data_IF_708089004119
#
_entry.id   IF_708089004119
#
_cell.length_a   1.000
_cell.length_b   1.000
_cell.length_c   1.000
_cell.angle_alpha   90.00
_cell.angle_beta   90.00
_cell.angle_gamma   90.00
#
_symmetry.space_group_name_H-M   'P 1'
#
loop_
_entity.id
_entity.type
_entity.pdbx_description
1 polymer ?
#
# COMPACT_ATOMS: atom_id res chain seq x y z
N UNK A 1 4.73 17.39 -0.35
CA UNK A 1 3.19 17.68 -0.27
C UNK A 1 3.38 17.40 -2.09
N UNK A 2 2.46 16.38 -2.58
CA UNK A 2 2.65 16.31 -3.99
C UNK A 2 0.77 16.01 -3.86
N UNK A 3 0.69 16.54 -5.63
CA UNK A 3 -0.55 17.08 -6.01
C UNK A 3 -1.17 16.09 -6.79
N UNK A 4 -0.24 15.32 -7.83
CA UNK A 4 -0.55 14.73 -8.51
C UNK A 4 -0.37 12.82 -8.00
N UNK A 5 -1.89 12.44 -8.70
CA UNK A 5 -1.73 10.72 -8.66
C UNK A 5 -0.63 9.79 -8.15
N UNK A 6 0.64 10.02 -9.77
CA UNK A 6 1.39 9.26 -9.79
C UNK A 6 2.88 9.41 -8.60
N UNK A 7 2.60 10.81 -8.03
CA UNK A 7 3.75 11.45 -7.11
C UNK A 7 3.25 10.15 -5.78
N UNK A 8 1.56 10.46 -5.41
CA UNK A 8 1.45 9.57 -4.27
C UNK A 8 1.30 8.38 -4.11
N UNK A 9 1.77 7.56 -5.93
CA UNK A 9 1.71 6.10 -5.77
C UNK A 9 3.51 6.20 -5.92
N UNK A 10 4.11 6.95 -6.38
CA UNK A 10 5.35 6.31 -6.36
C UNK A 10 5.86 6.54 -4.80
N UNK A 11 5.72 7.75 -3.81
CA UNK A 11 5.74 8.02 -2.52
C UNK A 11 5.32 6.79 -1.60
N UNK A 12 4.35 5.93 -2.12
CA UNK A 12 3.92 4.82 -1.22
C UNK A 12 4.90 3.72 -1.71
N UNK A 13 5.35 3.55 -2.65
CA UNK A 13 6.29 2.30 -3.62
C UNK A 13 7.49 2.59 -2.81
N UNK A 14 7.93 3.76 -2.48
CA UNK A 14 9.39 4.05 -1.86
C UNK A 14 9.15 3.71 -0.85
N UNK A 15 8.50 4.01 0.08
CA UNK A 15 7.84 3.28 1.61
C UNK A 15 7.59 1.62 1.81
N UNK A 16 7.07 1.22 0.46
CA UNK A 16 7.36 -0.06 0.90
C UNK A 16 9.08 -0.68 0.30
N UNK A 17 9.56 -0.62 -0.66
CA UNK A 17 10.96 -0.79 -0.61
C UNK A 17 11.72 -0.70 0.20
N UNK A 18 11.31 0.40 0.93
CA UNK A 18 12.67 0.68 2.38
C UNK A 18 12.44 0.21 3.40
N UNK A 19 10.99 -0.33 3.51
CA UNK A 19 10.38 -1.44 5.07
C UNK A 19 10.60 -2.87 4.59
N UNK A 20 10.85 -3.16 3.24
CA UNK A 20 11.72 -4.51 2.72
C UNK A 20 12.90 -5.16 3.29
N UNK A 21 13.87 -3.99 3.28
CA UNK A 21 14.98 -4.19 3.99
C UNK A 21 15.13 -4.39 5.40
N UNK A 22 14.09 -3.95 6.32
CA UNK A 22 13.97 -3.65 7.78
C UNK A 22 13.43 -4.95 7.99
N UNK A 23 12.71 -5.27 7.72
CA UNK A 23 12.13 -6.66 7.75
C UNK A 23 12.82 -8.09 7.73
N UNK A 24 13.75 -8.13 7.00
CA UNK A 24 14.98 -8.74 6.66
C UNK A 24 15.89 -9.11 7.63
N UNK A 25 15.96 -8.62 8.73
CA UNK A 25 17.60 -7.97 9.34
C UNK A 25 18.00 -9.07 9.88
N UNK A 26 17.85 -10.27 10.00
CA UNK A 26 18.41 -11.25 10.45
C UNK A 26 18.37 -12.64 9.42
N UNK A 27 17.84 -12.40 8.43
CA UNK A 27 17.79 -13.31 7.74
C UNK A 27 17.03 -14.34 8.08
N UNK A 28 16.33 -14.88 8.94
CA UNK A 28 15.84 -15.68 9.28
C UNK A 28 14.89 -16.44 8.31
N UNK A 29 14.57 -17.85 7.85
CA UNK A 29 13.59 -18.05 7.29
C UNK A 29 12.11 -17.34 7.59
N UNK A 30 11.67 -17.44 9.13
CA UNK A 30 10.35 -16.49 9.25
C UNK A 30 10.33 -15.29 9.16
N UNK A 31 11.47 -14.25 8.89
CA UNK A 31 11.58 -13.29 8.26
C UNK A 31 11.39 -13.13 7.01
N UNK A 32 12.19 -13.69 6.32
CA UNK A 32 12.07 -13.82 4.46
C UNK A 32 10.66 -14.24 4.55
N UNK A 33 9.34 -15.36 5.14
CA UNK A 33 8.35 -15.25 4.61
C UNK A 33 7.22 -14.25 5.21
N UNK A 34 7.79 -13.34 6.31
CA UNK A 34 7.07 -12.13 6.34
C UNK A 34 7.18 -11.49 5.52
N UNK A 35 8.27 -10.69 5.05
CA UNK A 35 8.27 -10.03 4.03
C UNK A 35 7.91 -10.38 2.94
N UNK A 36 7.68 -11.45 2.32
CA UNK A 36 7.21 -11.91 1.29
C UNK A 36 5.59 -11.70 1.34
N UNK A 37 4.72 -12.38 2.54
CA UNK A 37 3.55 -11.81 2.80
C UNK A 37 3.41 -10.23 2.76
N UNK A 38 4.07 -9.21 3.17
CA UNK A 38 4.08 -8.01 3.32
C UNK A 38 4.23 -7.38 1.86
N UNK A 39 5.41 -8.24 1.13
CA UNK A 39 5.42 -7.84 -0.30
C UNK A 39 3.97 -8.06 -1.20
N UNK A 40 3.71 -8.97 -1.23
CA UNK A 40 2.51 -9.59 -1.88
C UNK A 40 1.06 -8.70 -1.54
N UNK A 41 0.69 -8.51 0.13
CA UNK A 41 -0.40 -7.34 0.24
C UNK A 41 0.01 -6.03 -0.26
N UNK A 42 1.47 -5.64 -0.05
CA UNK A 42 1.19 -4.17 -0.99
C UNK A 42 1.41 -4.27 -2.21
N UNK A 43 1.99 -4.74 -2.64
CA UNK A 43 1.93 -4.46 -4.28
C UNK A 43 0.69 -4.77 -5.03
N UNK A 44 -0.52 -5.98 -4.27
CA UNK A 44 -1.68 -5.77 -4.42
C UNK A 44 -2.46 -4.66 -3.97
N UNK A 45 -1.91 -4.04 -3.03
CA UNK A 45 -2.80 -2.72 -2.28
C UNK A 45 -2.53 -1.50 -3.90
N UNK A 46 -0.97 -1.54 -3.69
CA UNK A 46 -0.33 0.00 -5.21
C UNK A 46 -1.34 -0.35 -6.72
N UNK A 47 -1.35 -2.12 -6.99
CA UNK A 47 -2.13 -2.20 -8.27
C UNK A 47 -3.36 -1.39 -8.28
N UNK A 48 -3.96 -1.90 -6.95
CA UNK A 48 -5.67 -0.99 -6.92
C UNK A 48 -5.61 0.15 -6.84
N UNK A 49 -4.22 0.93 -6.01
CA UNK A 49 -4.69 2.30 -6.06
C UNK A 49 -4.51 3.07 -7.55
N UNK A 50 -2.99 2.66 -8.28
CA UNK A 50 -3.37 2.87 -9.91
C UNK A 50 -4.90 2.48 -10.79
N UNK A 51 -5.12 1.26 -10.55
CA UNK A 51 -6.06 0.82 -11.20
C UNK A 51 -7.23 2.20 -10.63
N UNK A 52 -7.55 2.36 -9.63
CA UNK A 52 -8.83 3.78 -8.64
C UNK A 52 -8.26 5.23 -9.50
N UNK A 53 -7.15 5.13 -9.49
CA UNK A 53 -6.44 6.56 -10.40
C UNK A 53 -6.86 6.92 -11.85
N UNK A 54 -6.34 5.61 -12.61
CA UNK A 54 -6.54 5.39 -14.00
C UNK A 54 -8.32 5.66 -14.18
N UNK A 55 -8.70 4.96 -13.79
CA UNK A 55 -10.36 5.12 -13.13
C UNK A 55 -11.29 6.49 -13.35
N UNK A 56 -10.70 6.98 -12.08
CA UNK A 56 -11.07 8.59 -12.00
C UNK A 56 -10.61 9.47 -13.22
N UNK A 57 -9.05 8.91 -14.13
CA UNK A 57 -8.63 10.12 -15.28
C UNK A 57 -9.63 9.87 -16.60
N UNK A 58 -10.11 8.94 -16.32
CA UNK A 58 -10.99 8.83 -17.36
C UNK A 58 -11.94 9.48 -17.86
N UNK A 59 -12.51 9.77 -16.66
CA UNK A 59 -14.05 10.35 -16.37
C UNK A 59 -14.15 11.79 -16.10
N UNK A 60 -12.73 12.55 -15.53
CA UNK A 60 -12.28 13.70 -15.50
C UNK A 60 -10.83 14.36 -15.92
N UNK A 61 -10.43 13.20 -17.00
CA UNK A 61 -9.39 14.03 -18.05
C UNK A 61 -8.42 14.50 -17.18
N UNK A 62 -8.57 14.48 -16.22
CA UNK A 62 -6.88 15.96 -15.31
C UNK A 62 -6.59 14.04 -14.18
N UNK A 63 -5.23 14.18 -13.39
CA UNK A 63 -4.70 13.57 -12.37
C UNK A 63 -4.69 13.85 -11.58
N UNK A 64 -5.00 14.92 -10.86
CA UNK A 64 -4.97 15.55 -9.89
C UNK A 64 -5.89 15.11 -7.97
N UNK A 65 -4.83 14.54 -7.93
CA UNK A 65 -5.63 14.08 -6.24
C UNK A 65 -6.89 15.01 -5.45
N UNK A 66 -7.20 16.38 -6.06
CA UNK A 66 -7.92 17.35 -5.48
C UNK A 66 -9.34 17.60 -6.64
N UNK A 67 -9.85 16.40 -7.25
CA UNK A 67 -11.14 16.60 -7.69
C UNK A 67 -12.24 16.21 -7.73
N UNK A 68 -12.91 17.31 -7.75
CA UNK A 68 -14.76 17.26 -7.34
C UNK A 68 -15.45 16.38 -7.83
N UNK A 69 -14.85 15.61 -9.38
CA UNK A 69 -15.48 14.58 -10.14
C UNK A 69 -14.73 13.14 -10.63
N UNK A 70 -14.68 12.70 -8.92
CA UNK A 70 -14.20 11.69 -9.32
C UNK A 70 -15.37 10.28 -9.59
N UNK A 71 -14.84 9.46 -10.21
CA UNK A 71 -15.88 8.75 -10.34
C UNK A 71 -16.14 7.60 -9.17
N UNK A 72 -17.18 7.22 -8.63
CA UNK A 72 -17.71 6.22 -7.45
C UNK A 72 -16.86 5.47 -7.16
N UNK A 73 -16.83 4.08 -8.74
CA UNK A 73 -15.88 3.37 -8.26
C UNK A 73 -14.49 3.47 -8.49
N UNK A 74 -14.33 4.53 -9.16
CA UNK A 74 -12.48 4.60 -8.72
C UNK A 74 -12.07 5.40 -7.46
N UNK A 75 -13.03 6.32 -6.75
CA UNK A 75 -12.84 6.45 -5.37
C UNK A 75 -13.06 5.21 -4.45
N UNK A 76 -13.72 4.33 -4.67
CA UNK A 76 -14.01 3.18 -4.00
C UNK A 76 -13.00 2.42 -4.06
N UNK A 77 -12.51 2.31 -5.44
CA UNK A 77 -10.91 1.06 -5.35
C UNK A 77 -9.97 1.81 -4.63
N UNK A 78 -9.71 3.74 -5.04
CA UNK A 78 -8.49 3.98 -4.05
C UNK A 78 -8.79 3.66 -2.82
N UNK A 79 -10.13 4.03 -2.03
CA UNK A 79 -10.31 3.95 -0.41
C UNK A 79 -9.90 2.68 -0.39
N UNK A 80 -10.39 1.35 -1.04
CA UNK A 80 -10.16 -0.30 -0.32
C UNK A 80 -8.64 -0.24 -0.31
N UNK A 81 -7.43 0.19 -1.37
CA UNK A 81 -6.61 0.23 -1.65
C UNK A 81 -5.84 0.55 -0.13
N UNK A 82 -6.42 2.17 0.05
CA UNK A 82 -5.70 2.58 1.32
C UNK A 82 -5.59 1.27 2.73
N UNK A 83 -6.98 1.11 2.58
CA UNK A 83 -7.63 0.24 3.59
C UNK A 83 -6.57 -1.09 3.36
N UNK A 84 -6.17 -1.65 2.56
CA UNK A 84 -5.52 -2.74 2.19
C UNK A 84 -3.97 -2.49 2.88
N UNK A 85 -3.27 -1.54 2.34
CA UNK A 85 -2.06 -0.78 2.73
C UNK A 85 -1.60 -0.25 4.24
N UNK A 86 -3.10 0.01 4.98
CA UNK A 86 -3.10 0.33 6.14
C UNK A 86 -3.11 -0.78 7.13
N UNK A 87 -3.51 -1.68 6.50
CA UNK A 87 -4.16 -3.56 7.33
C UNK A 87 -5.46 -3.08 8.01
N UNK A 88 -6.14 -2.27 7.62
CA UNK A 88 -7.32 -1.99 8.35
C UNK A 88 -9.15 -2.61 7.81
N UNK A 89 -9.62 -2.91 9.00
CA UNK A 89 -11.32 -3.88 8.53
C UNK A 89 -11.25 -3.57 6.95
N UNK A 90 -11.54 -4.66 5.81
CA UNK A 90 -11.57 -6.19 6.40
C UNK A 90 -10.26 -6.64 6.50
N UNK A 91 -9.16 -5.94 5.75
CA UNK A 91 -7.92 -6.30 5.17
C UNK A 91 -6.51 -6.64 6.68
N UNK A 92 -7.41 -7.02 7.85
CA UNK A 92 -6.58 -6.96 8.89
C UNK A 92 -5.66 -7.91 8.76
N UNK A 93 -6.00 -9.27 8.51
CA UNK A 93 -5.56 -10.34 8.82
C UNK A 93 -3.71 -10.13 8.10
N UNK A 94 -2.78 -9.62 7.50
CA UNK A 94 -1.55 -9.93 7.12
C UNK A 94 -1.10 -9.35 8.11
N UNK A 95 -1.46 -8.33 8.91
CA UNK A 95 -0.42 -7.71 9.81
C UNK A 95 -0.03 -8.37 11.41
N UNK A 96 -0.86 -8.98 11.84
CA UNK A 96 -0.42 -9.71 13.30
C UNK A 96 0.68 -10.82 12.59
N UNK A 97 -0.14 -11.28 11.59
CA UNK A 97 1.27 -12.40 10.88
C UNK A 97 2.84 -11.83 10.93
N UNK A 98 2.66 -10.60 10.09
CA UNK A 98 4.14 -10.31 9.58
C UNK A 98 4.70 -9.49 10.81
N UNK A 99 3.99 -9.22 12.49
CA UNK A 99 4.20 -8.79 13.00
C UNK A 99 4.73 -9.57 14.34
N UNK A 100 4.31 -10.61 14.01
CA UNK A 100 4.44 -12.03 15.24
C UNK A 100 6.29 -12.60 15.06
N UNK A 101 6.79 -12.56 13.50
CA UNK A 101 7.64 -13.07 13.07
C UNK A 101 9.21 -11.76 13.16
N UNK A 102 8.74 -10.89 14.12
CA UNK A 102 9.77 -9.86 14.13
C UNK A 102 10.21 -9.65 15.26
N UNK A 103 11.38 -8.49 15.19
CA UNK A 103 11.85 -7.90 16.91
C UNK A 103 11.20 -6.81 17.13
N UNK A 104 10.73 -6.51 18.34
CA UNK A 104 9.60 -5.27 18.63
C UNK A 104 10.35 -4.16 18.53
N UNK A 105 11.72 -3.94 18.19
CA UNK A 105 11.99 -2.71 17.92
C UNK A 105 11.46 -2.47 15.71
N UNK A 106 12.07 -3.45 15.07
CA UNK A 106 11.83 -3.71 13.83
C UNK A 106 9.74 -3.36 13.50
N UNK A 107 9.07 -3.73 14.58
CA UNK A 107 7.26 -3.80 14.41
C UNK A 107 7.31 -2.41 14.71
N UNK A 108 8.37 -1.38 15.94
CA UNK A 108 7.60 -0.22 16.11
C UNK A 108 7.82 1.00 15.14
N UNK A 109 9.40 0.48 14.59
CA UNK A 109 9.75 1.13 13.26
C UNK A 109 8.78 1.17 11.77
#
# INVERSE_FOLDING_TARGET
SSIHWLSIWVGLEINMMGFIPLLIYRGLTMETESSIKYFIMQALGSSMLMFGSLLSFNLSLSWEAWQYHTSPLGLTLIILSLFLKLGAFPFHFWLPEVMMNLSWLNCLM
#
